data_IF_281876199388
#
_entry.id   IF_281876199388
#
_cell.length_a   1.000
_cell.length_b   1.000
_cell.length_c   1.000
_cell.angle_alpha   90.00
_cell.angle_beta   90.00
_cell.angle_gamma   90.00
#
_symmetry.space_group_name_H-M   'P 1'
#
loop_
_entity.id
_entity.type
_entity.pdbx_description
1 polymer ?
#
# COMPACT_ATOMS: atom_id res chain seq x y z
N UNK A 1 3.70 8.14 22.24
CA UNK A 1 2.98 7.61 20.99
C UNK A 1 3.63 7.01 20.02
N UNK A 2 3.44 5.55 20.12
CA UNK A 2 4.51 4.61 18.84
C UNK A 2 4.00 5.31 17.56
N UNK A 3 5.16 5.31 16.90
CA UNK A 3 5.00 5.63 15.42
C UNK A 3 4.38 4.75 14.40
N UNK A 4 3.43 4.86 13.46
CA UNK A 4 2.59 3.65 13.01
C UNK A 4 1.96 2.63 13.50
N UNK A 5 0.91 3.13 12.89
CA UNK A 5 -0.23 1.94 13.57
C UNK A 5 -0.66 1.21 12.31
N UNK A 6 0.56 0.59 12.12
CA UNK A 6 0.20 -1.03 11.28
C UNK A 6 -0.83 -2.04 11.46
N UNK A 7 -0.78 -1.65 12.87
CA UNK A 7 -1.54 -2.77 13.50
C UNK A 7 -3.57 -2.10 13.38
N UNK A 8 -3.41 -1.17 12.85
CA UNK A 8 -4.98 -0.77 13.24
C UNK A 8 -6.24 -0.71 14.03
N UNK A 9 -6.81 0.27 14.41
CA UNK A 9 -7.83 0.36 15.65
C UNK A 9 -8.35 -0.77 16.05
N UNK A 10 -9.17 -1.68 14.88
CA UNK A 10 -10.02 -2.41 15.33
C UNK A 10 -9.77 -3.91 15.31
N UNK A 11 -10.07 -4.70 16.33
CA UNK A 11 -10.08 -5.82 17.31
C UNK A 11 -9.87 -6.83 15.95
N UNK A 12 -8.94 -7.76 16.12
CA UNK A 12 -8.50 -8.46 14.90
C UNK A 12 -9.58 -9.04 13.90
N UNK A 13 -10.28 -9.41 14.77
CA UNK A 13 -11.90 -10.82 14.32
C UNK A 13 -12.77 -9.71 13.59
N UNK A 14 -12.80 -8.24 13.57
CA UNK A 14 -13.26 -7.31 12.91
C UNK A 14 -13.37 -6.49 11.94
N UNK A 15 -12.37 -6.46 11.87
CA UNK A 15 -11.55 -6.89 10.37
C UNK A 15 -11.48 -7.52 9.21
N UNK A 16 -11.51 -6.65 8.03
CA UNK A 16 -11.66 -7.38 6.52
C UNK A 16 -10.57 -8.59 6.60
N UNK A 17 -11.22 -9.80 6.54
CA UNK A 17 -10.27 -11.17 6.21
C UNK A 17 -9.30 -10.93 5.10
N UNK A 18 -8.09 -11.86 5.54
CA UNK A 18 -6.85 -11.98 4.93
C UNK A 18 -7.04 -12.38 3.46
N UNK A 19 -8.01 -12.48 2.87
CA UNK A 19 -8.15 -13.19 1.38
C UNK A 19 -9.01 -12.11 0.83
N UNK A 20 -9.85 -11.60 1.10
CA UNK A 20 -10.36 -10.45 0.57
C UNK A 20 -9.53 -9.26 0.71
N UNK A 21 -9.34 -9.14 2.13
CA UNK A 21 -7.97 -7.89 1.52
C UNK A 21 -7.15 -7.71 0.34
N UNK A 22 -6.31 -9.81 0.65
CA UNK A 22 -5.58 -9.55 -0.54
C UNK A 22 -6.20 -9.43 -2.31
N UNK A 23 -7.49 -9.55 -1.88
CA UNK A 23 -7.97 -9.50 -3.58
C UNK A 23 -8.54 -8.07 -4.07
N UNK A 24 -9.18 -6.96 -2.70
CA UNK A 24 -9.22 -6.23 -3.28
C UNK A 24 -7.90 -5.06 -3.73
N UNK A 25 -6.71 -5.31 -3.02
CA UNK A 25 -5.67 -4.63 -3.11
C UNK A 25 -5.03 -5.05 -4.78
N UNK A 26 -5.18 -6.43 -4.84
CA UNK A 26 -4.60 -6.71 -6.44
C UNK A 26 -5.78 -5.63 -6.97
N UNK A 27 -7.04 -5.86 -7.15
CA UNK A 27 -7.65 -5.56 -8.21
C UNK A 27 -7.23 -3.66 -8.24
N UNK A 28 -7.36 -3.16 -7.10
CA UNK A 28 -7.81 -1.63 -6.91
C UNK A 28 -6.60 -1.05 -7.32
N UNK A 29 -5.05 -1.94 -7.22
CA UNK A 29 -3.48 -1.44 -7.62
C UNK A 29 -3.49 -1.86 -9.13
N UNK A 30 -4.27 -2.71 -9.73
CA UNK A 30 -4.41 -3.24 -11.00
C UNK A 30 -5.04 -2.15 -11.86
N UNK A 31 -6.09 -1.69 -11.24
CA UNK A 31 -7.13 -0.25 -11.85
C UNK A 31 -6.34 0.71 -12.04
N UNK A 32 -5.38 1.13 -10.88
CA UNK A 32 -4.51 2.51 -10.09
C UNK A 32 -3.56 2.30 -12.04
N UNK A 33 -2.86 1.02 -11.79
CA UNK A 33 -1.51 0.98 -12.77
C UNK A 33 -2.18 0.84 -14.62
N UNK A 34 -3.51 0.44 -14.69
CA UNK A 34 -4.09 1.00 -16.07
C UNK A 34 -4.83 2.43 -16.01
N UNK A 35 -4.97 3.55 -15.24
CA UNK A 35 -5.46 4.75 -15.17
C UNK A 35 -3.66 5.29 -15.04
N UNK A 36 -3.32 4.85 -14.66
CA UNK A 36 -1.76 5.69 -14.22
C UNK A 36 -1.11 5.76 -16.27
N UNK A 37 -1.32 4.44 -16.49
CA UNK A 37 -0.68 4.56 -18.23
C UNK A 37 -1.46 4.74 -19.05
N UNK A 38 -3.14 4.66 -18.96
CA UNK A 38 -3.82 5.85 -19.29
C UNK A 38 -3.70 7.20 -19.39
N UNK A 39 -2.91 7.99 -18.71
CA UNK A 39 -2.73 9.30 -18.62
C UNK A 39 -1.47 9.75 -18.93
N UNK A 40 -0.43 8.72 -18.49
CA UNK A 40 1.52 9.20 -18.85
C UNK A 40 1.77 7.94 -19.65
N UNK A 41 0.89 7.37 -20.48
CA UNK A 41 1.29 6.34 -21.30
C UNK A 41 1.77 5.17 -20.91
N UNK A 42 2.62 4.25 -21.53
CA UNK A 42 2.01 2.85 -21.25
C UNK A 42 3.18 2.54 -20.30
N UNK A 43 3.32 2.15 -19.08
CA UNK A 43 5.04 1.96 -18.52
C UNK A 43 4.95 -0.01 -18.63
N UNK A 44 6.22 -0.21 -18.82
CA UNK A 44 6.76 -1.64 -18.55
C UNK A 44 6.84 -1.82 -16.94
N UNK A 45 5.90 -2.08 -16.77
CA UNK A 45 5.42 -2.60 -14.83
C UNK A 45 6.43 -3.86 -14.89
N UNK A 46 7.40 -4.03 -13.93
CA UNK A 46 8.15 -4.73 -13.01
C UNK A 46 7.24 -4.99 -11.84
N UNK A 47 8.14 -5.84 -11.20
CA UNK A 47 8.00 -5.97 -9.82
C UNK A 47 6.53 -6.57 -9.31
N UNK A 48 5.70 -7.28 -9.92
CA UNK A 48 4.65 -7.55 -9.94
C UNK A 48 4.27 -9.10 -9.28
N UNK A 49 4.06 -9.20 -7.83
CA UNK A 49 4.01 -10.49 -6.83
C UNK A 49 2.75 -11.39 -7.20
N UNK A 50 3.04 -12.26 -8.09
CA UNK A 50 1.87 -13.24 -8.40
C UNK A 50 1.53 -14.22 -6.85
N UNK A 51 2.28 -14.34 -6.03
CA UNK A 51 2.86 -15.38 -4.94
C UNK A 51 3.17 -14.47 -3.82
N UNK A 52 2.43 -13.20 -2.91
CA UNK A 52 2.86 -12.39 -2.06
C UNK A 52 3.39 -12.67 -0.51
N UNK A 53 4.28 -12.36 -0.36
CA UNK A 53 4.81 -13.14 0.83
C UNK A 53 3.88 -12.84 2.07
N UNK A 54 3.59 -13.53 3.05
CA UNK A 54 2.86 -13.99 4.26
C UNK A 54 3.53 -14.03 5.12
N UNK A 55 3.35 -13.08 6.25
CA UNK A 55 3.71 -13.44 7.44
C UNK A 55 2.70 -13.40 8.45
N UNK A 56 3.35 -14.77 9.23
CA UNK A 56 2.66 -14.73 10.45
C UNK A 56 2.81 -13.54 11.70
N UNK A 57 1.87 -13.11 12.79
CA UNK A 57 2.50 -12.19 13.86
C UNK A 57 1.15 -12.05 14.76
N UNK A 58 1.78 -11.74 15.84
CA UNK A 58 1.20 -11.64 17.01
C UNK A 58 0.79 -9.59 17.19
N UNK A 59 -0.30 -9.33 17.26
CA UNK A 59 -0.36 -8.02 17.86
C UNK A 59 -1.00 -7.78 19.29
N UNK A 60 -0.61 -7.47 19.83
CA UNK A 60 -0.93 -7.07 21.17
C UNK A 60 -1.32 -5.84 21.33
N UNK A 61 -2.77 -6.33 22.16
CA UNK A 61 -4.02 -5.53 22.41
C UNK A 61 -3.87 -5.04 24.03
N UNK A 62 -4.45 -4.11 24.36
CA UNK A 62 -4.91 -3.57 25.82
C UNK A 62 -4.99 -4.83 26.75
N UNK A 63 -3.79 -4.39 28.19
CA UNK A 63 -3.54 -5.88 29.05
C UNK A 63 -3.51 -7.21 28.61
N UNK A 64 -2.83 -7.60 27.81
CA UNK A 64 -2.07 -8.28 27.30
C UNK A 64 -2.83 -9.66 26.46
N UNK A 65 -3.86 -9.57 25.95
CA UNK A 65 -4.90 -9.69 24.84
C UNK A 65 -3.74 -10.06 23.64
N UNK A 66 -2.96 -11.06 23.31
CA UNK A 66 -2.58 -11.67 21.83
C UNK A 66 -3.46 -11.68 21.28
N UNK A 67 -3.71 -11.13 19.84
CA UNK A 67 -4.20 -11.68 19.01
C UNK A 67 -3.64 -11.88 17.39
N UNK A 68 -3.44 -13.68 17.03
CA UNK A 68 -2.79 -13.69 15.95
C UNK A 68 -3.23 -13.48 14.75
N UNK A 69 -3.09 -13.05 13.78
CA UNK A 69 -2.78 -12.68 12.50
C UNK A 69 -1.90 -12.81 11.35
N UNK A 70 -2.31 -12.94 10.20
CA UNK A 70 -1.75 -12.96 8.85
C UNK A 70 -1.54 -11.89 8.45
N UNK A 71 -0.07 -10.72 8.16
CA UNK A 71 0.11 -9.77 6.91
C UNK A 71 -0.03 -10.31 5.70
N UNK A 72 0.06 -9.72 4.67
CA UNK A 72 0.59 -9.85 3.57
C UNK A 72 1.62 -8.69 3.07
N UNK A 73 2.55 -8.95 2.51
CA UNK A 73 3.08 -7.68 1.78
C UNK A 73 3.80 -8.21 0.36
N UNK A 74 2.90 -7.56 -0.73
CA UNK A 74 3.19 -7.14 -1.97
C UNK A 74 3.74 -6.10 -2.75
N UNK A 75 4.74 -6.30 -3.79
CA UNK A 75 4.90 -5.14 -5.00
C UNK A 75 3.93 -5.73 -5.80
N UNK A 76 3.40 -4.27 -6.34
CA UNK A 76 2.35 -4.32 -7.44
C UNK A 76 2.96 -3.39 -8.11
N UNK A 77 3.90 -3.12 -8.76
CA UNK A 77 4.65 -2.62 -10.06
C UNK A 77 5.83 -1.78 -9.42
N UNK A 78 7.12 -1.84 -10.63
CA UNK A 78 7.89 -0.82 -10.32
C UNK A 78 8.62 -0.57 -12.22
N UNK A 79 8.50 1.23 -12.21
CA UNK A 79 8.74 1.02 -13.39
C UNK A 79 9.85 1.41 -13.44
N UNK A 80 10.77 1.43 -13.99
CA UNK A 80 12.74 1.38 -14.36
C UNK A 80 12.79 2.93 -14.59
N UNK A 81 13.26 4.03 -14.51
CA UNK A 81 13.41 5.40 -15.23
C UNK A 81 12.04 5.66 -15.82
N UNK A 82 10.71 6.12 -15.03
CA UNK A 82 9.43 6.29 -15.27
C UNK A 82 9.73 7.83 -15.80
N UNK A 83 9.01 8.33 -17.12
CA UNK A 83 8.97 9.68 -17.49
C UNK A 83 8.41 10.50 -16.72
N UNK A 84 7.92 10.50 -15.83
CA UNK A 84 6.90 11.20 -14.54
C UNK A 84 8.09 12.52 -13.72
N UNK A 85 7.12 13.73 -14.09
CA UNK A 85 8.02 14.53 -13.25
C UNK A 85 7.68 14.58 -12.03
N UNK A 86 7.86 15.60 -10.95
CA UNK A 86 7.55 15.49 -10.15
C UNK A 86 5.99 16.07 -9.43
N UNK A 87 5.81 16.58 -10.55
CA UNK A 87 3.98 17.27 -10.85
C UNK A 87 3.34 15.75 -10.64
N UNK A 88 3.75 15.09 -11.91
CA UNK A 88 3.01 13.60 -12.36
C UNK A 88 2.98 12.76 -11.45
N UNK A 89 4.09 12.58 -10.77
CA UNK A 89 4.08 12.19 -9.30
C UNK A 89 2.63 12.10 -8.35
N UNK A 90 2.37 13.34 -8.09
CA UNK A 90 1.16 13.59 -7.23
C UNK A 90 -0.04 13.37 -8.05
N UNK A 91 0.17 13.54 -9.17
CA UNK A 91 -1.19 13.44 -9.78
C UNK A 91 -1.54 11.63 -9.87
N UNK A 92 -0.62 11.14 -10.02
CA UNK A 92 -0.01 9.54 -10.39
C UNK A 92 -0.73 9.00 -8.74
N UNK A 93 -0.10 9.55 -7.39
CA UNK A 93 -0.52 9.58 -6.50
C UNK A 93 -2.16 9.63 -6.29
N UNK A 94 -2.40 10.89 -6.85
CA UNK A 94 -3.71 10.54 -6.64
C UNK A 94 -4.77 9.61 -7.02
N UNK A 95 -4.12 9.49 -8.30
CA UNK A 95 -5.00 8.14 -9.01
C UNK A 95 -5.25 6.92 -7.59
N UNK A 96 -3.60 6.76 -7.57
CA UNK A 96 -3.68 5.48 -6.08
C UNK A 96 -4.71 5.69 -5.11
N UNK A 97 -4.90 7.38 -4.88
CA UNK A 97 -5.82 7.41 -2.97
C UNK A 97 -6.96 6.93 -3.65
N UNK A 98 -7.22 7.39 -4.98
CA UNK A 98 -8.58 7.35 -5.32
C UNK A 98 -9.46 5.60 -5.76
N UNK A 99 -8.10 4.83 -6.34
CA UNK A 99 -8.69 3.08 -6.19
C UNK A 99 -8.73 2.58 -4.91
N UNK A 100 -7.87 3.07 -3.89
CA UNK A 100 -7.85 2.46 -3.16
C UNK A 100 -8.66 2.95 -2.02
N UNK A 101 -9.67 4.32 -1.84
CA UNK A 101 -10.50 5.19 -0.78
C UNK A 101 -11.34 4.07 -0.59
N UNK A 102 -12.22 3.01 -1.20
CA UNK A 102 -13.24 2.07 -0.58
C UNK A 102 -13.02 1.01 0.17
N UNK A 103 -11.72 0.89 0.18
CA UNK A 103 -11.34 -0.45 1.04
C UNK A 103 -10.77 0.34 2.64
N UNK A 104 -10.12 1.61 3.07
CA UNK A 104 -10.40 2.31 3.56
C UNK A 104 -8.68 2.97 3.61
N UNK A 105 -8.48 2.82 2.79
CA UNK A 105 -6.71 3.32 2.88
C UNK A 105 -6.95 4.96 2.41
N UNK A 106 -7.16 5.44 3.26
CA UNK A 106 -7.33 7.14 3.56
C UNK A 106 -6.69 8.21 3.95
N UNK A 107 -5.72 7.40 5.01
CA UNK A 107 -5.03 8.10 6.02
C UNK A 107 -3.30 8.41 5.40
N UNK A 108 -2.99 9.40 4.68
CA UNK A 108 -2.02 9.86 3.65
C UNK A 108 -0.62 10.40 5.19
N UNK A 109 0.33 9.68 5.16
CA UNK A 109 1.61 10.47 5.21
C UNK A 109 2.45 10.29 4.53
N UNK A 110 3.23 11.97 4.64
CA UNK A 110 4.36 11.74 3.76
C UNK A 110 5.93 11.84 4.43
N UNK A 111 6.48 10.80 4.24
CA UNK A 111 7.75 10.43 4.76
C UNK A 111 9.21 10.62 3.52
N UNK A 112 8.57 11.48 2.41
CA UNK A 112 9.61 12.27 1.68
C UNK A 112 11.20 12.40 1.69
N UNK A 113 11.98 12.47 1.49
CA UNK A 113 13.27 12.98 1.39
C UNK A 113 13.62 13.84 0.55
N UNK A 114 15.34 14.31 0.47
CA UNK A 114 15.83 14.64 -0.62
C UNK A 114 16.04 13.89 -1.83
N UNK A 115 16.16 12.92 -1.71
CA UNK A 115 15.76 11.56 -2.88
C UNK A 115 14.89 10.98 -3.11
N UNK A 116 13.52 10.66 -2.06
CA UNK A 116 12.70 10.13 -2.65
C UNK A 116 11.23 11.29 -2.59
N UNK A 117 10.31 10.74 -3.29
CA UNK A 117 9.24 10.70 -3.27
C UNK A 117 8.12 9.62 -2.16
N UNK A 118 8.33 9.56 -1.12
CA UNK A 118 7.99 8.29 -0.14
C UNK A 118 6.93 8.65 0.14
N UNK A 119 5.38 8.18 0.02
CA UNK A 119 3.96 8.29 0.44
C UNK A 119 3.40 7.09 1.04
N UNK A 120 2.80 7.16 2.35
CA UNK A 120 1.91 5.74 2.42
C UNK A 120 0.89 6.53 2.64
N UNK A 121 -0.28 5.26 1.99
CA UNK A 121 -1.84 5.55 3.04
C UNK A 121 -2.10 4.62 3.77
N UNK A 122 -2.31 5.04 4.72
CA UNK A 122 -2.76 3.93 5.76
C UNK A 122 -4.25 3.87 5.84
N UNK A 123 -4.88 2.36 6.55
CA UNK A 123 -5.96 2.16 6.75
C UNK A 123 -6.10 2.00 8.17
N UNK A 124 -6.78 3.00 8.77
CA UNK A 124 -6.44 3.37 10.25
C UNK A 124 -6.89 2.32 10.91
N UNK A 125 -7.91 1.91 10.46
CA UNK A 125 -9.47 0.82 11.11
C UNK A 125 -8.76 -0.16 11.08
N UNK A 126 -8.69 -0.87 10.04
CA UNK A 126 -7.95 -2.24 9.90
C UNK A 126 -6.77 -2.79 9.85
N UNK A 127 -5.73 -1.59 10.00
CA UNK A 127 -4.11 -1.38 9.67
C UNK A 127 -3.71 -1.67 8.04
N UNK A 128 -2.29 -1.24 8.24
CA UNK A 128 -1.94 -2.32 6.74
C UNK A 128 -1.47 -0.62 6.18
N UNK A 129 -1.20 -0.79 5.33
CA UNK A 129 -0.50 0.82 4.14
C UNK A 129 -0.57 0.21 2.79
N UNK A 130 -0.64 1.29 1.83
CA UNK A 130 -0.13 1.37 0.45
C UNK A 130 0.93 2.38 0.69
N UNK A 131 1.98 1.76 -0.17
CA UNK A 131 3.15 2.68 -0.26
C UNK A 131 3.33 3.02 -2.12
N UNK A 132 3.42 4.05 -2.11
CA UNK A 132 3.72 4.95 -3.10
C UNK A 132 5.21 5.47 -3.55
N UNK A 133 5.84 5.56 -3.84
CA UNK A 133 7.41 5.85 -3.83
C UNK A 133 8.19 6.18 -5.21
N UNK A 134 8.73 7.68 -5.77
CA UNK A 134 9.02 7.96 -6.68
C UNK A 134 11.00 8.31 -6.38
N UNK A 135 11.48 8.11 -7.20
CA UNK A 135 13.28 8.14 -6.66
C UNK A 135 13.47 9.65 -7.43
N UNK A 136 13.72 10.65 -6.89
CA UNK A 136 13.78 11.94 -7.76
C UNK A 136 15.03 11.81 -8.73
N UNK A 137 15.82 10.40 -8.54
CA UNK A 137 17.39 11.10 -9.45
C UNK A 137 17.19 10.34 -10.94
N UNK A 138 17.01 8.65 -10.21
CA UNK A 138 16.61 8.14 -11.03
C UNK A 138 15.13 7.44 -11.93
N UNK A 139 14.03 8.51 -11.03
CA UNK A 139 13.24 8.26 -11.63
C UNK A 139 12.19 6.64 -11.60
N UNK A 140 12.75 5.98 -10.66
CA UNK A 140 12.19 4.58 -10.61
C UNK A 140 10.98 5.05 -9.48
N UNK A 141 9.75 4.55 -10.11
CA UNK A 141 8.29 4.64 -9.70
C UNK A 141 8.13 3.20 -9.23
N UNK A 142 7.48 2.86 -7.99
CA UNK A 142 6.67 1.92 -7.40
C UNK A 142 5.47 1.92 -6.53
N UNK A 143 5.29 1.01 -6.40
CA UNK A 143 3.62 0.67 -5.91
C UNK A 143 3.63 -0.47 -4.92
N UNK A 144 3.54 -0.43 -3.74
CA UNK A 144 3.62 -1.51 -2.83
C UNK A 144 2.31 -1.81 -1.95
N UNK A 145 1.95 -2.79 -1.47
CA UNK A 145 0.91 -2.67 0.28
C UNK A 145 1.76 -3.78 1.00
N UNK A 146 1.12 -3.49 2.49
CA UNK A 146 1.18 -4.19 3.34
C UNK A 146 -0.59 -4.43 3.94
N UNK A 147 -0.91 -5.59 4.13
CA UNK A 147 -2.96 -5.87 4.42
C UNK A 147 -2.58 -5.51 5.75
N UNK A 148 -1.87 -4.83 6.46
CA UNK A 148 -1.57 -5.56 7.73
C UNK A 148 -1.91 -6.61 8.12
N UNK A 149 -2.04 -7.22 9.76
CA UNK A 149 -2.27 -8.30 10.26
C UNK A 149 -4.05 -8.48 10.51
N UNK A 150 -4.51 -9.41 9.54
CA UNK A 150 -5.75 -9.69 9.13
C UNK A 150 -6.65 -10.79 9.95
N UNK A 151 -7.57 -11.49 10.12
CA UNK A 151 -7.84 -12.62 10.62
C UNK A 151 -7.74 -13.47 9.16
N UNK A 152 -7.69 -14.73 9.27
CA UNK A 152 -7.52 -15.64 8.54
C UNK A 152 -9.28 -16.14 8.34
#
# INVERSE_FOLDING_TARGET
>A
MSIFDEDGAKPLKERVDIETSQSQLNRALKDARLRIDAVFGPFEWTWLDEEPRRGAGSIERNAGVTETGTAINSRQGMVIASPLTDNDFFDALDIVKEEVAPYGFTYLINQSDAQLFDFFLYNREDGGHISVVMNRENRGFSIAYSTGHRPV
#
